data_IF_514513766068
#
_entry.id   IF_514513766068
#
_cell.length_a   1.000
_cell.length_b   1.000
_cell.length_c   1.000
_cell.angle_alpha   90.00
_cell.angle_beta   90.00
_cell.angle_gamma   90.00
#
_symmetry.space_group_name_H-M   'P 1'
#
loop_
_entity.id
_entity.type
_entity.pdbx_description
1 polymer ?
#
# COMPACT_ATOMS: atom_id res chain seq x y z
N UNK A 1 10.06 -10.02 6.71
CA UNK A 1 9.36 -9.12 6.63
C UNK A 1 8.62 -9.16 5.46
N UNK A 2 7.07 -8.59 5.45
CA UNK A 2 6.15 -9.30 4.53
C UNK A 2 5.66 -7.79 3.99
N UNK A 3 5.39 -7.70 2.78
CA UNK A 3 4.78 -6.12 2.17
C UNK A 3 3.40 -6.79 2.09
N UNK A 4 2.65 -5.61 1.70
CA UNK A 4 1.40 -5.48 1.46
C UNK A 4 0.87 -4.10 0.93
N UNK A 5 -0.19 -3.99 -0.12
CA UNK A 5 -0.10 -2.95 -0.45
C UNK A 5 -2.14 -2.80 -0.44
N UNK A 6 -2.32 -0.92 -0.24
CA UNK A 6 -3.41 -0.94 0.33
C UNK A 6 -4.33 -1.02 -1.29
N UNK A 7 -5.02 -2.01 -1.07
CA UNK A 7 -5.87 -1.88 -2.90
C UNK A 7 -7.00 -0.42 -2.28
N UNK A 8 -7.79 -0.99 -0.87
CA UNK A 8 -8.55 0.29 -0.91
C UNK A 8 -9.01 0.21 0.57
N UNK A 9 -9.39 1.71 1.08
CA UNK A 9 -10.06 1.86 2.39
C UNK A 9 -11.63 2.02 2.08
N UNK A 10 -12.49 1.45 3.05
CA UNK A 10 -13.92 1.73 2.92
C UNK A 10 -13.98 1.32 4.47
N UNK A 11 -14.80 2.82 5.08
CA UNK A 11 -14.90 3.22 6.32
C UNK A 11 -14.00 3.24 6.93
N UNK A 12 -13.85 2.44 7.83
CA UNK A 12 -12.94 1.66 8.88
C UNK A 12 -12.22 0.63 8.84
N UNK A 13 -11.89 0.25 7.49
CA UNK A 13 -11.77 -1.03 7.11
C UNK A 13 -10.63 -0.93 5.85
N UNK A 14 -9.51 -1.53 6.21
CA UNK A 14 -8.47 -1.33 4.57
C UNK A 14 -8.51 -2.88 4.35
N UNK A 15 -8.27 -2.74 2.66
CA UNK A 15 -8.15 -4.15 2.35
C UNK A 15 -6.76 -3.70 1.73
N UNK A 16 -6.01 -4.89 2.39
CA UNK A 16 -4.67 -5.23 1.76
C UNK A 16 -4.24 -6.22 1.05
N UNK A 17 -3.39 -6.23 -0.43
CA UNK A 17 -3.02 -7.66 -0.57
C UNK A 17 -2.08 -7.86 -0.73
N UNK A 18 -1.65 -8.84 -0.43
CA UNK A 18 -0.65 -9.80 -0.14
C UNK A 18 0.57 -9.84 -1.56
N UNK A 19 1.51 -10.06 -1.15
CA UNK A 19 2.67 -10.39 -2.52
C UNK A 19 2.30 -11.89 -3.36
N UNK A 20 1.48 -12.54 -2.93
CA UNK A 20 1.28 -13.58 -3.19
C UNK A 20 -0.36 -13.70 -4.01
N UNK A 21 -1.19 -12.36 -3.86
CA UNK A 21 -2.17 -11.69 -4.53
C UNK A 21 -3.35 -12.37 -3.62
N UNK A 22 -2.97 -12.65 -2.61
CA UNK A 22 -4.22 -12.37 -1.33
C UNK A 22 -4.54 -11.43 -1.29
N UNK A 23 -6.03 -10.82 -0.72
CA UNK A 23 -6.04 -10.54 0.62
C UNK A 23 -6.48 -9.84 1.40
N UNK A 24 -6.24 -9.26 2.55
CA UNK A 24 -6.88 -9.14 3.76
C UNK A 24 -7.42 -8.27 4.26
N UNK A 25 -8.58 -8.06 5.18
CA UNK A 25 -9.01 -6.50 5.66
C UNK A 25 -8.99 -6.87 7.07
N UNK A 26 -8.05 -5.32 7.77
CA UNK A 26 -7.62 -4.85 8.29
C UNK A 26 -8.53 -3.54 8.85
N UNK A 27 -8.39 -3.42 10.41
CA UNK A 27 -9.25 -2.12 10.88
C UNK A 27 -8.18 -0.94 10.55
N UNK A 28 -8.60 0.14 10.00
CA UNK A 28 -7.74 1.32 9.75
C UNK A 28 -6.68 1.48 10.86
N UNK A 29 -7.84 1.24 12.25
CA UNK A 29 -7.00 1.74 13.43
C UNK A 29 -5.59 1.00 13.63
N UNK A 30 -5.52 -0.02 13.23
CA UNK A 30 -4.55 -0.79 13.57
C UNK A 30 -2.99 -0.64 12.43
N UNK A 31 -3.69 0.25 11.72
CA UNK A 31 -2.07 0.55 10.98
C UNK A 31 -1.72 2.05 10.44
N UNK A 32 -0.74 2.26 10.26
CA UNK A 32 -0.05 3.51 10.20
C UNK A 32 -1.36 4.37 9.75
N UNK A 33 -0.97 6.03 10.44
CA UNK A 33 -1.49 7.33 10.17
C UNK A 33 -1.62 7.77 9.26
N UNK A 34 -2.55 8.05 8.48
CA UNK A 34 -2.25 8.89 6.79
C UNK A 34 -2.24 7.76 5.34
N UNK A 35 -2.59 6.57 5.79
CA UNK A 35 -2.79 5.15 4.63
C UNK A 35 -3.63 5.65 4.11
N UNK A 36 -3.29 6.05 2.09
CA UNK A 36 -4.00 5.43 1.32
C UNK A 36 -3.65 4.72 0.46
N UNK A 37 -4.54 4.76 -0.58
CA UNK A 37 -5.08 3.64 -1.59
C UNK A 37 -3.40 3.67 -2.30
N UNK A 38 -2.76 2.44 -2.75
CA UNK A 38 -1.52 2.43 -3.66
C UNK A 38 -0.56 2.81 -2.42
N UNK A 39 -0.41 3.04 -1.09
CA UNK A 39 0.35 2.94 -0.05
C UNK A 39 1.08 1.46 -0.09
N UNK A 40 2.09 1.01 0.07
CA UNK A 40 2.97 0.43 0.72
C UNK A 40 3.44 -0.53 2.17
N UNK A 41 2.70 -1.00 2.63
CA UNK A 41 3.13 -1.32 3.85
C UNK A 41 4.04 -2.33 4.44
N UNK A 42 4.61 -2.59 5.17
CA UNK A 42 5.53 -3.99 5.68
C UNK A 42 5.17 -4.08 7.37
N UNK A 43 5.19 -5.89 7.05
CA UNK A 43 4.55 -6.20 8.81
C UNK A 43 5.94 -6.69 9.15
N UNK A 44 6.43 -6.40 10.21
CA UNK A 44 7.93 -6.88 10.82
C UNK A 44 7.43 -6.50 12.32
N UNK A 45 7.94 -7.37 13.03
CA UNK A 45 7.92 -7.43 14.82
C UNK A 45 6.48 -7.01 15.43
N UNK A 46 5.70 -8.08 15.25
CA UNK A 46 4.29 -7.56 14.91
C UNK A 46 3.53 -6.31 15.12
N UNK A 47 4.15 -5.29 13.93
CA UNK A 47 3.61 -4.37 13.62
C UNK A 47 3.70 -3.81 12.00
N UNK A 48 2.67 -2.98 12.15
CA UNK A 48 2.09 -2.46 10.30
C UNK A 48 2.95 -1.45 10.43
N UNK A 49 3.98 -0.99 9.30
CA UNK A 49 5.23 0.55 8.94
C UNK A 49 4.61 0.76 7.68
N UNK A 50 4.73 2.02 7.57
CA UNK A 50 4.58 2.21 5.91
C UNK A 50 5.71 2.45 5.54
N UNK A 51 6.49 2.05 4.15
CA UNK A 51 7.16 1.73 3.38
C UNK A 51 7.32 2.84 2.16
N UNK A 52 8.17 3.89 2.98
CA UNK A 52 8.16 5.00 2.08
C UNK A 52 8.61 5.32 0.85
N UNK A 53 9.86 4.26 0.50
CA UNK A 53 10.76 4.61 -0.44
C UNK A 53 9.34 3.26 -1.48
N UNK A 54 8.86 2.21 -1.11
CA UNK A 54 8.51 1.35 -2.21
C UNK A 54 7.53 2.10 -2.60
N UNK A 55 6.61 2.80 -1.71
CA UNK A 55 5.19 3.86 -2.00
C UNK A 55 5.80 4.70 -3.09
N UNK A 56 7.33 5.74 -2.91
CA UNK A 56 7.58 6.54 -3.79
C UNK A 56 7.56 6.21 -5.39
N UNK A 57 8.42 4.49 -5.22
CA UNK A 57 9.26 4.16 -6.30
C UNK A 57 7.80 3.41 -7.27
N UNK A 58 6.66 2.73 -6.37
CA UNK A 58 5.57 2.67 -7.59
C UNK A 58 4.97 3.65 -7.85
N UNK A 59 4.26 5.11 -6.92
CA UNK A 59 4.28 6.26 -7.75
C UNK A 59 4.91 6.74 -8.98
N UNK A 60 5.94 6.85 -8.88
CA UNK A 60 6.92 7.20 -10.19
C UNK A 60 6.76 6.76 -11.11
N UNK A 61 6.85 5.22 -10.91
CA UNK A 61 6.55 4.04 -12.40
C UNK A 61 5.50 4.45 -13.03
N UNK A 62 4.30 4.76 -12.20
CA UNK A 62 2.97 4.79 -12.75
C UNK A 62 3.11 6.25 -13.26
N UNK A 63 3.54 7.34 -13.20
CA UNK A 63 3.68 8.64 -13.55
C UNK A 63 4.66 8.68 -14.94
N UNK A 64 5.48 7.59 -15.03
CA UNK A 64 6.67 7.63 -15.99
C UNK A 64 5.99 6.72 -17.24
N UNK A 65 4.84 5.74 -16.68
CA UNK A 65 3.93 5.12 -18.04
C UNK A 65 2.56 5.71 -18.53
N UNK A 66 2.42 6.96 -17.57
CA UNK A 66 1.65 7.82 -18.00
C UNK A 66 2.13 8.85 -18.87
N UNK A 67 3.18 9.50 -18.77
CA UNK A 67 3.66 10.59 -19.37
C UNK A 67 4.34 9.85 -20.55
N UNK A 68 4.95 8.84 -20.36
CA UNK A 68 5.18 8.09 -21.47
C UNK A 68 3.74 7.73 -22.89
N UNK A 69 2.67 7.75 -22.64
CA UNK A 69 1.53 7.87 -23.30
C UNK A 69 0.81 8.94 -23.83
N UNK A 70 1.48 10.28 -23.51
CA UNK A 70 1.07 11.64 -24.13
C UNK A 70 2.56 11.77 -24.68
N UNK A 71 3.57 11.42 -24.86
CA UNK A 71 4.87 12.20 -25.54
C UNK A 71 4.03 11.34 -26.75
#
# INVERSE_FOLDING_TARGET
MKRFTVDRIEEDKAVLECENGDCMTLEVKSLPKNIKEGDVLCFEENSYFLDKDETEKRRQKIKNLIDSLFD
#
